data_IF_130659799752
#
_entry.id   IF_130659799752
#
_cell.length_a   1.000
_cell.length_b   1.000
_cell.length_c   1.000
_cell.angle_alpha   90.00
_cell.angle_beta   90.00
_cell.angle_gamma   90.00
#
_symmetry.space_group_name_H-M   'P 1'
#
loop_
_entity.id
_entity.type
_entity.pdbx_description
1 polymer ?
#
# COMPACT_ATOMS: atom_id res chain seq x y z
N UNK A 1 -1.94 5.23 -15.67
CA UNK A 1 -3.13 4.39 -14.85
C UNK A 1 -1.79 4.06 -13.58
N UNK A 2 -2.04 4.01 -12.43
CA UNK A 2 -0.32 3.30 -11.73
C UNK A 2 -0.99 1.87 -11.39
N UNK A 3 -0.64 1.10 -11.06
CA UNK A 3 -1.15 -0.53 -11.25
C UNK A 3 -0.93 -0.63 -9.34
N UNK A 4 -1.08 -0.93 -8.77
CA UNK A 4 -1.49 -1.04 -6.68
C UNK A 4 -1.31 -2.49 -6.74
N UNK A 5 -0.24 -2.91 -5.86
CA UNK A 5 -0.12 -4.25 -5.98
C UNK A 5 -0.35 -4.23 -3.75
N UNK A 6 -1.11 -5.25 -3.52
CA UNK A 6 -1.10 -5.66 -1.81
C UNK A 6 0.00 -6.30 -1.43
N UNK A 7 0.70 -5.03 -0.45
CA UNK A 7 2.69 -5.16 -0.06
C UNK A 7 1.70 -6.80 0.82
N UNK A 8 0.26 -6.87 1.54
CA UNK A 8 0.20 -8.36 2.21
C UNK A 8 0.18 -9.82 1.25
N UNK A 9 -0.02 -9.49 0.11
CA UNK A 9 -0.07 -10.88 -0.31
C UNK A 9 -0.03 -10.90 -1.88
N UNK A 10 0.50 -9.65 -2.24
CA UNK A 10 1.15 -9.60 -3.58
C UNK A 10 0.09 -9.39 -4.75
N UNK A 11 -1.30 -9.13 -4.63
CA UNK A 11 -2.53 -9.08 -5.65
C UNK A 11 -2.16 -7.89 -6.07
N UNK A 12 -2.97 -7.36 -7.28
CA UNK A 12 -3.58 -6.65 -7.89
C UNK A 12 -4.54 -5.78 -7.24
N UNK A 13 -4.88 -4.95 -7.05
CA UNK A 13 -5.58 -4.01 -6.14
C UNK A 13 -6.78 -3.58 -7.28
N UNK A 14 -8.23 -3.57 -7.21
CA UNK A 14 -8.99 -2.81 -8.15
C UNK A 14 -9.19 -1.45 -8.12
N UNK A 15 -8.92 -0.58 -8.89
CA UNK A 15 -9.48 0.64 -9.13
C UNK A 15 -10.45 0.76 -8.32
N UNK A 16 -10.36 2.04 -7.34
CA UNK A 16 -11.69 2.47 -6.18
C UNK A 16 -11.60 1.05 -4.82
N UNK A 17 -11.05 0.42 -4.75
CA UNK A 17 -10.94 -0.30 -3.85
C UNK A 17 -10.41 0.89 -2.50
N UNK A 18 -11.31 0.09 -1.22
CA UNK A 18 -10.69 0.85 0.02
C UNK A 18 -9.59 0.29 0.57
N UNK A 19 -8.29 0.64 0.06
CA UNK A 19 -6.90 0.64 0.68
C UNK A 19 -6.71 1.03 2.10
N UNK A 20 -6.68 0.21 2.77
CA UNK A 20 -5.92 0.67 4.16
C UNK A 20 -4.09 0.92 3.64
N UNK A 21 -4.06 2.19 3.91
CA UNK A 21 -2.46 2.81 4.05
C UNK A 21 -1.97 2.36 5.22
N UNK A 22 -0.93 2.06 5.46
CA UNK A 22 -0.18 1.56 6.64
C UNK A 22 1.23 2.71 7.05
N UNK A 23 1.30 3.10 7.72
CA UNK A 23 3.25 3.57 7.44
C UNK A 23 4.10 2.91 7.47
N UNK A 24 4.97 3.24 6.56
CA UNK A 24 6.49 2.14 6.16
C UNK A 24 6.78 1.89 7.14
N UNK A 25 7.03 0.20 7.31
CA UNK A 25 7.69 -0.67 8.29
C UNK A 25 8.99 -0.52 7.88
N UNK A 26 9.92 -0.44 8.99
CA UNK A 26 10.99 -0.79 8.09
C UNK A 26 11.35 -2.33 8.21
N UNK A 27 10.64 -2.90 8.87
CA UNK A 27 10.68 -4.43 9.56
C UNK A 27 9.41 -5.10 8.80
N UNK A 28 8.42 -4.49 7.75
CA UNK A 28 7.40 -5.02 7.39
C UNK A 28 8.08 -5.99 5.67
N UNK A 29 7.64 -7.36 5.62
CA UNK A 29 7.93 -7.87 4.73
C UNK A 29 6.80 -7.41 3.19
N UNK A 30 7.13 -7.12 2.32
CA UNK A 30 5.75 -7.10 1.35
C UNK A 30 6.51 -8.24 0.56
N UNK A 31 4.84 -8.74 0.64
CA UNK A 31 4.34 -9.72 -0.33
C UNK A 31 5.29 -9.29 -1.67
N UNK A 32 6.00 -10.80 -2.85
CA UNK A 32 6.07 -10.39 -4.15
C UNK A 32 4.94 -10.01 -5.14
N UNK A 33 4.44 -9.39 -5.99
CA UNK A 33 3.75 -8.67 -7.02
C UNK A 33 3.32 -9.68 -7.70
N UNK A 34 2.21 -10.15 -8.03
CA UNK A 34 1.42 -11.08 -8.76
C UNK A 34 0.45 -10.28 -9.82
N UNK A 35 -0.26 -11.03 -11.09
CA UNK A 35 -1.30 -10.94 -11.66
C UNK A 35 -2.58 -11.12 -11.45
N UNK A 36 -2.59 -11.94 -10.45
CA UNK A 36 -3.89 -12.01 -9.46
C UNK A 36 -4.48 -11.25 -8.41
N UNK A 37 -5.66 -11.09 -9.21
CA UNK A 37 -6.75 -9.85 -8.19
C UNK A 37 -6.36 -10.38 -6.23
N UNK A 38 -6.19 -9.14 -6.42
CA UNK A 38 -6.33 -9.25 -4.29
C UNK A 38 -7.37 -9.75 -3.80
N UNK A 39 -7.07 -10.63 -3.08
CA UNK A 39 -8.02 -11.26 -2.04
C UNK A 39 -8.29 -10.42 -0.66
N UNK A 40 -7.64 -9.79 0.10
CA UNK A 40 -7.46 -9.29 0.86
C UNK A 40 -8.42 -7.84 1.50
N UNK A 41 -9.29 -8.26 2.67
CA UNK A 41 -10.68 -6.97 2.65
C UNK A 41 -10.10 -6.47 3.86
N UNK A 42 -9.94 -5.28 3.98
CA UNK A 42 -9.41 -4.16 2.91
C UNK A 42 -7.63 -4.43 2.72
N UNK A 43 -7.39 -4.35 1.38
CA UNK A 43 -6.02 -4.18 0.67
C UNK A 43 -5.32 -3.23 1.69
N UNK A 44 -3.90 -3.91 1.92
CA UNK A 44 -2.71 -3.03 2.61
C UNK A 44 -1.53 -2.70 1.83
N UNK A 45 -1.10 -0.92 1.63
CA UNK A 45 -0.21 -0.53 1.20
C UNK A 45 0.37 -0.29 2.04
N UNK A 46 2.14 0.16 2.29
CA UNK A 46 3.20 0.78 3.03
C UNK A 46 3.55 2.19 2.54
N UNK A 47 2.04 3.14 2.50
CA UNK A 47 2.86 4.04 1.95
C UNK A 47 2.29 5.13 2.70
N UNK A 48 2.57 6.39 3.09
CA UNK A 48 1.96 7.55 3.80
C UNK A 48 0.51 7.88 2.86
N UNK A 49 -0.48 8.10 3.28
CA UNK A 49 -1.44 8.13 3.05
C UNK A 49 -1.70 9.81 2.27
N UNK A 50 -2.20 10.03 1.08
CA UNK A 50 -1.62 11.26 0.26
C UNK A 50 -3.16 12.49 1.02
N UNK A 51 -3.71 11.94 2.27
CA UNK A 51 -4.57 12.58 2.92
C UNK A 51 -4.28 12.40 4.36
N UNK A 52 -2.63 12.19 4.76
CA UNK A 52 -1.72 12.90 5.68
C UNK A 52 -1.06 13.83 5.12
N UNK A 53 -1.21 15.16 5.63
CA UNK A 53 -0.32 15.89 5.23
C UNK A 53 0.91 15.50 5.58
N UNK A 54 2.21 15.07 4.90
CA UNK A 54 3.22 14.90 4.90
C UNK A 54 4.09 16.04 6.59
N UNK A 55 3.99 15.40 7.92
CA UNK A 55 4.91 15.74 8.62
C UNK A 55 6.03 15.00 8.76
N UNK A 56 6.87 15.44 7.64
CA UNK A 56 8.50 14.48 7.14
C UNK A 56 9.14 15.46 6.21
N UNK A 57 8.60 16.56 5.92
CA UNK A 57 9.97 17.58 5.36
C UNK A 57 10.18 18.65 5.99
N UNK A 58 10.88 18.27 7.04
CA UNK A 58 12.33 19.41 7.37
C UNK A 58 13.18 18.41 8.49
N UNK A 59 13.88 17.52 7.97
CA UNK A 59 15.26 17.50 8.61
C UNK A 59 16.48 17.99 7.70
N UNK A 60 17.67 18.79 8.02
CA UNK A 60 17.97 19.55 9.19
C UNK A 60 18.13 20.84 8.87
#
# INVERSE_FOLDING_TARGET
MTEMHCHFCGGVIPNGAKVKYLPPRVTAQVAPAHPDPCSCSPPIVYEHSPLDPDEGETAP
#
